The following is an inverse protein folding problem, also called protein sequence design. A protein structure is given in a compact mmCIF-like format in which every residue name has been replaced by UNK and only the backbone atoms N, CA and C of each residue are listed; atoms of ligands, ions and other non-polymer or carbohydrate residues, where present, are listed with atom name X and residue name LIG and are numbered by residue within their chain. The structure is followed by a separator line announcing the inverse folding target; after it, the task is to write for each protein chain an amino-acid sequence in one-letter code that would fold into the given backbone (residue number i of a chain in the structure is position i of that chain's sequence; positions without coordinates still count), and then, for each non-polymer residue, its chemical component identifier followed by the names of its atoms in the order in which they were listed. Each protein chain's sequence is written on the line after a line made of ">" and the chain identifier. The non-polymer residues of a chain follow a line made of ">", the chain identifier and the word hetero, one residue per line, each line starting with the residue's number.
data_IF_624860514794
#
_entry.id   IF_624860514794
#
_cell.length_a   1.000
_cell.length_b   1.000
_cell.length_c   1.000
_cell.angle_alpha   90.00
_cell.angle_beta   90.00
_cell.angle_gamma   90.00
#
_symmetry.space_group_name_H-M   'P 1'
#
loop_
_entity.id
_entity.type
_entity.pdbx_description
1 polymer ?
#
# COMPACT_ATOMS: atom_id res chain seq x y z
N UNK A 1 9.72 -2.85 22.96
CA UNK A 1 10.64 -2.16 21.64
C UNK A 1 9.32 -1.25 21.05
N UNK A 2 9.99 -0.18 20.35
CA UNK A 2 9.34 0.76 19.50
C UNK A 2 8.88 0.43 18.29
N UNK A 3 7.39 0.79 17.78
CA UNK A 3 7.27 0.03 16.11
C UNK A 3 8.38 0.64 15.02
N UNK A 4 9.11 1.05 15.82
CA UNK A 4 9.75 2.32 14.35
C UNK A 4 11.43 2.14 15.04
N UNK A 5 11.86 1.29 16.57
CA UNK A 5 12.92 0.59 16.62
C UNK A 5 12.84 -0.88 15.58
N UNK A 6 12.17 -1.59 15.54
CA UNK A 6 11.58 -2.91 14.60
C UNK A 6 12.44 -2.93 13.31
N UNK A 7 11.30 -1.46 12.57
CA UNK A 7 11.71 -1.21 11.13
C UNK A 7 12.80 -1.04 10.58
N UNK A 8 13.55 0.10 11.65
CA UNK A 8 15.45 0.52 11.51
C UNK A 8 15.75 -0.99 11.65
N UNK A 9 15.36 -1.95 12.27
CA UNK A 9 16.23 -3.03 12.44
C UNK A 9 16.24 -4.02 11.38
N UNK A 10 15.07 -4.28 10.89
CA UNK A 10 14.30 -5.08 9.54
C UNK A 10 15.00 -4.71 8.29
N UNK A 11 14.90 -3.28 8.24
CA UNK A 11 15.78 -2.49 7.48
C UNK A 11 17.30 -2.70 7.50
N UNK A 12 17.99 -2.32 8.49
CA UNK A 12 19.17 -2.30 8.32
C UNK A 12 19.88 -3.74 8.36
N UNK A 13 18.73 -5.11 8.60
CA UNK A 13 19.20 -6.06 8.35
C UNK A 13 19.32 -6.63 6.61
N UNK A 14 18.33 -6.35 6.28
CA UNK A 14 18.44 -6.15 4.72
C UNK A 14 19.08 -5.70 3.68
N UNK A 15 19.45 -4.19 4.08
CA UNK A 15 20.72 -3.64 3.67
C UNK A 15 21.94 -4.32 3.88
N UNK A 16 22.28 -4.94 5.17
CA UNK A 16 23.55 -5.51 5.70
C UNK A 16 23.39 -7.34 4.61
N UNK A 17 22.81 -7.76 4.55
CA UNK A 17 22.46 -9.06 3.40
C UNK A 17 22.58 -8.24 2.15
N UNK A 18 22.22 -7.51 1.69
CA UNK A 18 22.51 -7.12 0.43
C UNK A 18 24.27 -6.91 0.16
N UNK A 19 24.21 -5.80 1.02
CA UNK A 19 25.97 -5.48 1.35
C UNK A 19 27.05 -6.77 1.07
N UNK A 20 26.85 -7.86 1.74
CA UNK A 20 27.40 -9.17 1.87
C UNK A 20 27.43 -9.99 0.30
N UNK A 21 26.48 -9.92 -0.32
CA UNK A 21 25.58 -10.27 -1.38
C UNK A 21 26.55 -9.28 -2.75
N UNK A 22 26.59 -8.51 -2.40
CA UNK A 22 27.53 -7.15 -3.20
C UNK A 22 28.95 -7.88 -3.61
N UNK A 23 29.62 -7.71 -2.36
CA UNK A 23 30.69 -7.82 -1.67
C UNK A 23 31.51 -9.39 -2.14
N UNK A 24 30.79 -9.98 -3.00
CA UNK A 24 30.86 -11.66 -3.10
C UNK A 24 31.51 -12.12 -1.82
N UNK A 25 31.30 -12.05 -0.60
CA UNK A 25 31.90 -12.28 0.77
C UNK A 25 31.15 -13.56 0.86
N UNK A 26 30.60 -14.53 0.38
CA UNK A 26 29.69 -15.88 0.52
C UNK A 26 30.04 -16.59 -0.87
N UNK A 27 31.23 -17.48 -0.98
CA UNK A 27 31.12 -18.42 -1.93
C UNK A 27 29.89 -18.89 -2.10
N UNK A 28 28.96 -18.56 -3.20
CA UNK A 28 28.02 -18.91 -3.81
C UNK A 28 28.43 -20.01 -4.78
N UNK A 29 27.68 -21.70 -5.26
CA UNK A 29 27.98 -22.14 -5.75
C UNK A 29 28.02 -22.22 -7.49
N UNK A 30 29.44 -22.54 -7.36
CA UNK A 30 29.97 -21.93 -9.15
C UNK A 30 29.08 -22.29 -10.56
N UNK A 31 28.21 -22.84 -10.54
CA UNK A 31 27.49 -23.33 -11.59
C UNK A 31 26.49 -22.63 -11.93
N UNK A 32 25.53 -21.65 -11.32
CA UNK A 32 24.65 -20.81 -11.23
C UNK A 32 24.68 -19.40 -10.84
N UNK A 33 25.71 -18.91 -10.77
CA UNK A 33 26.09 -17.58 -9.63
C UNK A 33 26.70 -16.52 -11.41
N UNK A 34 27.79 -16.32 -11.68
CA UNK A 34 28.44 -15.67 -12.64
C UNK A 34 27.55 -14.92 -13.32
N UNK A 35 26.72 -15.01 -14.01
CA UNK A 35 25.64 -14.35 -14.90
C UNK A 35 25.09 -13.81 -13.86
N UNK A 36 24.24 -14.04 -12.74
CA UNK A 36 23.30 -13.53 -12.11
C UNK A 36 23.99 -12.59 -10.93
N UNK A 37 25.02 -12.56 -10.56
CA UNK A 37 25.79 -12.03 -10.00
C UNK A 37 26.43 -10.71 -10.65
N UNK A 38 26.65 -10.56 -11.40
CA UNK A 38 26.78 -8.98 -12.65
C UNK A 38 25.67 -8.64 -12.84
N UNK A 39 24.53 -9.44 -13.28
CA UNK A 39 23.57 -8.87 -13.97
C UNK A 39 22.32 -8.58 -12.95
N UNK A 40 22.15 -9.29 -12.32
CA UNK A 40 21.03 -9.18 -11.32
C UNK A 40 21.16 -8.68 -9.97
N UNK A 41 22.12 -8.81 -9.16
CA UNK A 41 22.38 -8.18 -7.90
C UNK A 41 22.03 -6.66 -8.06
N UNK A 42 22.81 -6.16 -9.33
CA UNK A 42 23.21 -4.71 -9.22
C UNK A 42 21.89 -4.29 -9.36
N UNK A 43 20.52 -4.41 -10.27
CA UNK A 43 19.59 -4.05 -10.50
C UNK A 43 18.31 -4.79 -9.66
N UNK A 44 18.57 -5.30 -8.81
CA UNK A 44 17.77 -6.25 -7.48
C UNK A 44 16.99 -4.88 -6.66
N UNK A 45 18.04 -3.91 -6.38
CA UNK A 45 16.88 -3.00 -5.35
C UNK A 45 15.92 -2.04 -6.48
N UNK A 46 16.25 -1.66 -7.83
CA UNK A 46 15.90 -0.79 -8.92
C UNK A 46 14.19 -2.02 -9.08
N UNK A 47 14.62 -2.87 -9.01
CA UNK A 47 13.30 -4.01 -9.46
C UNK A 47 12.44 -4.06 -8.41
N UNK A 48 12.80 -3.86 -7.02
CA UNK A 48 12.13 -3.96 -5.52
C UNK A 48 11.01 -2.50 -5.96
N UNK A 49 11.91 -1.82 -6.32
CA UNK A 49 11.24 -0.49 -6.18
C UNK A 49 10.06 -0.32 -7.44
N UNK A 50 10.58 -0.51 -8.62
CA UNK A 50 9.67 -0.84 -9.77
C UNK A 50 8.23 -1.77 -9.13
N UNK A 51 8.73 -3.52 -8.21
CA UNK A 51 7.49 -4.13 -8.05
C UNK A 51 6.80 -3.28 -7.40
N UNK A 52 6.97 -2.20 -6.13
CA UNK A 52 6.17 -1.83 -4.97
C UNK A 52 5.44 -0.31 -5.86
N UNK A 53 6.19 0.10 -6.74
CA UNK A 53 5.23 1.30 -7.85
C UNK A 53 4.07 0.27 -8.42
N UNK A 54 4.46 -0.88 -9.12
CA UNK A 54 3.30 -1.13 -9.92
C UNK A 54 2.22 -1.96 -9.05
N UNK A 55 2.75 -2.35 -7.88
CA UNK A 55 1.90 -3.18 -6.70
C UNK A 55 0.82 -1.66 -6.34
N UNK A 56 1.51 -0.32 -5.57
CA UNK A 56 0.44 0.70 -5.57
C UNK A 56 -0.42 0.99 -6.71
N UNK A 57 0.11 0.75 -8.07
CA UNK A 57 -0.86 1.21 -9.26
C UNK A 57 -1.86 0.72 -9.53
N UNK A 58 -1.99 -0.76 -9.20
CA UNK A 58 -2.56 -1.90 -9.53
C UNK A 58 -3.74 -2.07 -8.14
N UNK A 59 -3.56 -1.39 -7.26
CA UNK A 59 -4.36 -1.60 -6.05
C UNK A 59 -5.38 -0.27 -6.22
N UNK A 60 -4.60 1.02 -6.58
CA UNK A 60 -5.63 2.06 -7.20
C UNK A 60 -6.35 1.72 -8.14
N UNK A 61 -6.09 1.15 -9.33
CA UNK A 61 -6.98 0.56 -10.26
C UNK A 61 -8.03 -0.23 -9.70
N UNK A 62 -8.11 -1.06 -9.26
CA UNK A 62 -8.46 -2.32 -8.44
C UNK A 62 -9.45 -1.50 -7.32
N UNK A 63 -9.15 0.07 -6.51
CA UNK A 63 -10.08 0.98 -5.90
C UNK A 63 -10.78 1.63 -7.15
N UNK A 64 -10.38 1.69 -8.41
CA UNK A 64 -11.43 2.57 -9.16
C UNK A 64 -12.28 1.45 -9.89
N UNK A 65 -11.88 0.67 -10.09
CA UNK A 65 -13.12 -0.66 -10.78
C UNK A 65 -14.00 -0.61 -9.02
N UNK A 66 -13.66 -0.67 -8.58
CA UNK A 66 -14.43 -1.35 -7.79
C UNK A 66 -15.26 0.30 -6.34
N UNK A 67 -15.04 1.38 -6.71
CA UNK A 67 -15.89 2.17 -6.43
C UNK A 67 -17.58 1.93 -6.38
N UNK A 68 -18.22 1.21 -5.73
CA UNK A 68 -19.34 0.48 -5.15
C UNK A 68 -20.52 1.85 -5.63
N UNK A 69 -21.26 2.02 -6.26
CA UNK A 69 -21.75 3.31 -6.38
C UNK A 69 -22.45 3.06 -4.78
N UNK A 70 -23.09 4.06 -3.91
CA UNK A 70 -22.54 4.85 -2.65
C UNK A 70 -23.73 4.63 -2.46
N UNK A 71 -24.73 3.94 -2.90
CA UNK A 71 -26.30 3.95 -3.24
C UNK A 71 -26.65 3.68 -1.62
N UNK A 72 -26.33 2.77 -0.99
CA UNK A 72 -27.02 2.66 0.32
C UNK A 72 -26.14 3.90 1.32
N UNK A 73 -25.11 4.47 1.12
CA UNK A 73 -25.08 5.48 2.37
C UNK A 73 -25.43 6.82 1.52
N UNK A 74 -26.34 7.03 0.18
CA UNK A 74 -26.85 7.87 0.06
C UNK A 74 -28.56 7.77 0.11
N UNK A 75 -29.05 6.78 0.09
CA UNK A 75 -30.30 6.07 0.73
C UNK A 75 -30.47 6.78 2.23
N UNK A 76 -29.74 6.27 2.69
CA UNK A 76 -29.32 6.49 5.10
C UNK A 76 -29.52 7.67 5.09
N UNK A 77 -28.31 8.99 4.30
CA UNK A 77 -28.37 9.88 4.32
C UNK A 77 -29.78 10.74 3.57
N UNK A 78 -30.26 10.78 3.32
CA UNK A 78 -31.96 10.98 2.50
C UNK A 78 -32.87 10.78 4.03
N UNK A 79 -32.86 9.68 4.59
CA UNK A 79 -33.91 9.17 5.50
C UNK A 79 -33.32 10.07 6.49
N UNK A 80 -32.16 10.15 6.83
CA UNK A 80 -31.75 11.28 8.16
C UNK A 80 -31.99 12.27 8.14
N UNK A 81 -31.78 13.07 6.40
CA UNK A 81 -32.42 14.77 6.29
C UNK A 81 -33.74 14.81 6.40
N UNK A 82 -35.04 13.43 5.74
CA UNK A 82 -36.52 13.34 6.69
C UNK A 82 -36.59 13.57 7.98
N UNK A 83 -36.13 12.72 8.94
CA UNK A 83 -36.51 12.92 9.71
C UNK A 83 -35.80 13.98 10.33
N UNK A 84 -35.18 14.70 9.49
CA UNK A 84 -34.59 16.18 10.40
C UNK A 84 -35.88 17.12 10.27
N UNK A 85 -35.87 17.02 8.93
CA UNK A 85 -37.27 18.07 7.99
C UNK A 85 -38.59 17.72 8.61
N UNK A 86 -38.65 16.72 9.26
CA UNK A 86 -40.10 16.64 10.68
C UNK A 86 -39.62 16.73 11.27
N UNK A 87 -38.98 16.34 12.35
CA UNK A 87 -38.41 16.68 13.65
C UNK A 87 -38.59 18.85 13.39
N UNK A 88 -37.90 19.59 12.63
CA UNK A 88 -37.80 21.10 12.45
C UNK A 88 -39.12 21.60 12.39
N UNK A 89 -40.06 21.00 11.48
CA UNK A 89 -41.31 21.12 11.09
C UNK A 89 -42.56 21.07 12.54
N UNK A 90 -41.89 19.80 13.36
CA UNK A 90 -42.75 19.99 14.74
C UNK A 90 -42.47 21.10 15.86
N UNK A 91 -40.96 21.76 15.54
CA UNK A 91 -40.64 22.65 16.56
C UNK A 91 -41.21 24.28 15.52
N UNK A 92 -42.07 23.76 14.59
CA UNK A 92 -42.57 25.57 14.16
C UNK A 92 -41.68 25.96 13.25
N UNK A 93 -40.51 25.25 12.34
CA UNK A 93 -39.53 25.76 11.57
C UNK A 93 -40.02 25.33 10.34
N UNK A 94 -40.58 26.37 9.52
CA UNK A 94 -41.27 25.83 7.95
C UNK A 94 -39.68 26.04 7.13
N UNK A 95 -39.18 24.78 6.38
CA UNK A 95 -38.27 24.45 6.20
C UNK A 95 -39.02 23.86 4.70
N UNK A 96 -38.69 24.78 3.29
CA UNK A 96 -38.98 24.19 1.98
C UNK A 96 -37.79 23.53 1.05
#
# INVERSE_FOLDING_TARGET
>A
MTRQSQLINSLSTLVMVYTILYLRLVPLPSFVTPKIQDEIIPVLPFNILVAIGSYCLFELGWGILTFGECNEAQKELMRDIDEARTELKKHGISID
#
